data_IF_032439628528
#
_entry.id   IF_032439628528
#
_cell.length_a   1.000
_cell.length_b   1.000
_cell.length_c   1.000
_cell.angle_alpha   90.00
_cell.angle_beta   90.00
_cell.angle_gamma   90.00
#
_symmetry.space_group_name_H-M   'P 1'
#
loop_
_entity.id
_entity.type
_entity.pdbx_description
1 polymer ?
#
# COMPACT_ATOMS: atom_id res chain seq x y z
N UNK A 1 -28.04 13.14 19.57
CA UNK A 1 -27.18 13.59 19.35
C UNK A 1 -26.66 14.08 18.79
N UNK A 2 -25.91 15.34 18.32
CA UNK A 2 -25.29 16.59 17.35
C UNK A 2 -24.13 15.58 16.64
N UNK A 3 -24.79 15.44 15.25
CA UNK A 3 -23.75 15.22 14.02
C UNK A 3 -22.16 15.86 14.30
N UNK A 4 -20.75 15.11 15.05
CA UNK A 4 -19.76 15.85 14.87
C UNK A 4 -19.41 16.44 13.71
N UNK A 5 -19.59 15.39 12.45
CA UNK A 5 -18.81 15.96 11.24
C UNK A 5 -20.02 15.11 10.09
N UNK A 6 -20.08 16.68 9.11
CA UNK A 6 -21.40 17.48 8.65
C UNK A 6 -20.61 16.87 7.18
N UNK A 7 -21.45 15.91 6.36
CA UNK A 7 -20.95 15.71 4.99
C UNK A 7 -22.05 16.84 4.36
N UNK A 8 -21.04 17.92 3.31
CA UNK A 8 -21.41 18.81 2.36
C UNK A 8 -20.86 18.14 1.11
N UNK A 9 -21.37 17.22 -0.29
CA UNK A 9 -20.83 17.10 -1.12
C UNK A 9 -20.94 18.65 -2.01
N UNK A 10 -20.28 19.17 -3.15
CA UNK A 10 -20.56 19.75 -4.43
C UNK A 10 -21.14 19.24 -5.59
N UNK A 11 -21.57 19.49 -6.46
CA UNK A 11 -21.90 18.42 -7.57
C UNK A 11 -21.34 17.88 -8.20
N UNK A 12 -19.96 18.24 -8.39
CA UNK A 12 -18.86 17.60 -9.02
C UNK A 12 -18.40 16.39 -8.23
N UNK A 13 -18.26 17.12 -6.95
CA UNK A 13 -17.94 15.32 -5.92
C UNK A 13 -19.09 14.78 -6.17
N UNK A 14 -19.93 14.76 -5.90
CA UNK A 14 -21.53 13.82 -5.99
C UNK A 14 -21.36 12.89 -7.33
N UNK A 15 -21.19 13.52 -8.45
CA UNK A 15 -21.42 13.26 -9.70
C UNK A 15 -19.77 12.07 -9.99
N UNK A 16 -18.43 12.13 -9.21
CA UNK A 16 -17.91 11.27 -9.09
C UNK A 16 -17.44 9.86 -8.73
N UNK A 17 -18.57 10.93 -7.50
CA UNK A 17 -18.98 9.35 -6.56
C UNK A 17 -19.78 8.39 -7.09
N UNK A 18 -21.09 8.53 -7.90
CA UNK A 18 -21.83 8.63 -8.57
C UNK A 18 -20.91 7.25 -9.43
N UNK A 19 -20.07 7.93 -10.32
CA UNK A 19 -19.15 7.17 -11.45
C UNK A 19 -18.43 6.37 -10.81
N UNK A 20 -17.53 6.57 -9.31
CA UNK A 20 -17.56 5.51 -8.72
C UNK A 20 -18.15 4.37 -8.95
N UNK A 21 -19.17 4.30 -7.98
CA UNK A 21 -19.92 3.51 -8.15
C UNK A 21 -20.53 2.61 -8.71
N UNK A 22 -21.01 3.39 -9.83
CA UNK A 22 -21.51 2.78 -10.86
C UNK A 22 -20.35 1.62 -11.89
N UNK A 23 -19.30 2.35 -12.09
CA UNK A 23 -18.44 1.93 -13.22
C UNK A 23 -18.00 0.58 -12.41
N UNK A 24 -17.84 -0.03 -11.59
CA UNK A 24 -17.66 -1.59 -10.97
C UNK A 24 -16.49 -1.80 -11.00
N UNK A 25 -15.29 -0.23 -11.25
CA UNK A 25 -14.05 -1.37 -11.19
C UNK A 25 -13.04 -1.27 -10.39
N UNK A 26 -13.93 0.21 -9.18
CA UNK A 26 -13.06 0.38 -8.19
C UNK A 26 -13.22 -0.65 -6.99
N UNK A 27 -12.26 -0.95 -5.91
CA UNK A 27 -11.94 -1.44 -5.22
C UNK A 27 -13.03 -1.60 -4.22
N UNK A 28 -13.90 -2.93 -3.62
CA UNK A 28 -14.92 -2.90 -3.05
C UNK A 28 -15.02 -1.47 -1.82
N UNK A 29 -13.72 -1.61 -1.25
CA UNK A 29 -14.34 -0.42 0.15
C UNK A 29 -14.40 1.28 -0.48
N UNK A 30 -13.76 1.16 -1.52
CA UNK A 30 -13.95 2.40 -2.12
C UNK A 30 -15.29 2.82 -2.44
N UNK A 31 -16.09 1.56 -3.04
CA UNK A 31 -17.13 1.74 -3.60
C UNK A 31 -18.76 1.84 -2.40
N UNK A 32 -17.94 1.02 -1.19
CA UNK A 32 -18.61 1.66 0.33
C UNK A 32 -18.41 2.62 0.77
N UNK A 33 -17.44 3.33 0.85
CA UNK A 33 -16.81 4.97 1.28
C UNK A 33 -18.13 5.83 0.44
N UNK A 34 -17.54 5.40 -1.27
CA UNK A 34 -18.76 6.80 -1.76
C UNK A 34 -20.09 6.81 -1.56
N UNK A 35 -20.42 5.28 -1.65
CA UNK A 35 -21.95 5.06 -1.12
C UNK A 35 -22.07 6.08 0.71
N UNK A 36 -21.38 5.31 1.50
CA UNK A 36 -21.78 5.91 2.64
C UNK A 36 -21.76 7.78 2.51
N UNK A 37 -21.14 8.24 2.04
CA UNK A 37 -21.23 9.56 1.48
C UNK A 37 -21.96 10.22 1.13
N UNK A 38 -22.30 9.61 -0.37
CA UNK A 38 -23.32 9.85 -0.89
C UNK A 38 -25.04 9.93 0.15
N UNK A 39 -25.40 8.93 0.67
CA UNK A 39 -25.95 8.70 1.50
C UNK A 39 -26.12 10.15 2.77
N UNK A 40 -24.49 9.88 3.08
CA UNK A 40 -24.56 11.06 4.53
C UNK A 40 -24.44 12.56 4.42
N UNK A 41 -24.31 12.69 2.49
CA UNK A 41 -24.76 14.22 2.41
C UNK A 41 -25.90 14.62 2.82
N UNK A 42 -25.94 16.11 3.38
CA UNK A 42 -26.96 16.80 4.05
C UNK A 42 -27.04 18.14 3.01
N UNK A 43 -26.61 18.51 1.69
CA UNK A 43 -26.88 19.10 0.69
C UNK A 43 -28.18 19.47 0.43
N UNK A 44 -28.97 19.91 -0.53
CA UNK A 44 -30.16 20.11 -0.90
C UNK A 44 -30.49 18.74 -1.92
N UNK A 45 -29.56 18.27 -2.55
CA UNK A 45 -29.55 17.14 -3.70
C UNK A 45 -29.25 15.67 -2.42
N UNK A 46 -28.97 15.71 -0.94
CA UNK A 46 -28.23 15.29 -0.58
C UNK A 46 -29.50 14.12 0.40
N UNK A 47 -29.17 12.88 0.63
CA UNK A 47 -30.26 12.15 1.62
C UNK A 47 -30.11 12.32 2.74
N UNK A 48 -29.30 12.76 3.42
CA UNK A 48 -29.00 13.29 4.38
C UNK A 48 -29.95 12.32 6.06
N UNK A 49 -28.84 11.10 5.56
CA UNK A 49 -29.09 9.46 6.42
C UNK A 49 -28.89 9.72 7.39
N UNK A 50 -29.55 8.75 8.40
CA UNK A 50 -28.40 8.92 10.04
C UNK A 50 -27.44 7.60 9.48
N UNK A 51 -26.64 7.97 10.55
CA UNK A 51 -25.03 6.86 10.67
C UNK A 51 -25.80 5.21 10.67
N UNK A 52 -26.89 5.48 11.43
CA UNK A 52 -27.50 4.24 11.75
C UNK A 52 -28.39 3.42 10.93
N UNK A 53 -29.06 4.39 10.13
CA UNK A 53 -29.79 4.28 8.73
C UNK A 53 -28.50 3.53 7.57
N UNK A 54 -27.24 3.82 7.58
CA UNK A 54 -26.49 3.88 6.54
C UNK A 54 -25.84 3.05 7.52
N UNK A 55 -25.49 2.32 8.29
CA UNK A 55 -24.86 1.19 8.51
C UNK A 55 -25.73 -0.41 9.04
N UNK A 56 -27.18 0.26 8.97
CA UNK A 56 -27.75 -1.23 8.69
C UNK A 56 -28.04 -0.97 6.90
N UNK A 57 -27.97 -0.28 6.47
CA UNK A 57 -28.18 -0.32 4.49
C UNK A 57 -26.95 -1.11 4.10
N UNK A 58 -25.69 -1.03 4.89
CA UNK A 58 -24.66 -1.36 3.58
C UNK A 58 -23.92 -2.45 4.91
N UNK A 59 -24.34 -2.52 5.74
CA UNK A 59 -23.99 -4.16 6.66
C UNK A 59 -22.33 -3.63 7.21
N UNK A 60 -22.71 -2.38 7.55
CA UNK A 60 -20.93 -1.53 8.22
C UNK A 60 -21.36 -1.37 9.63
N UNK A 61 -20.46 -1.38 10.71
CA UNK A 61 -20.53 -0.48 11.63
C UNK A 61 -20.42 0.81 11.60
N UNK A 62 -21.51 1.44 12.78
CA UNK A 62 -21.50 3.28 12.81
C UNK A 62 -20.93 3.98 13.02
N UNK A 63 -19.48 3.38 13.00
CA UNK A 63 -17.99 4.24 13.83
C UNK A 63 -17.08 3.82 12.49
N UNK A 64 -17.63 2.81 11.36
CA UNK A 64 -16.96 3.20 10.04
C UNK A 64 -17.38 4.51 9.26
N UNK A 65 -18.92 4.60 9.34
CA UNK A 65 -19.77 5.61 8.76
C UNK A 65 -19.04 6.81 9.69
N UNK A 66 -19.00 6.72 10.77
CA UNK A 66 -17.93 8.31 11.55
C UNK A 66 -16.94 8.29 10.99
N UNK A 67 -16.12 7.49 10.58
CA UNK A 67 -14.71 7.69 10.77
C UNK A 67 -14.42 7.90 9.16
N UNK A 68 -15.19 7.42 8.05
CA UNK A 68 -15.58 8.24 6.70
C UNK A 68 -15.75 9.29 6.28
N UNK A 69 -16.86 9.98 7.33
CA UNK A 69 -16.91 11.14 7.61
C UNK A 69 -16.07 11.83 8.59
N UNK A 70 -15.54 11.71 8.97
CA UNK A 70 -14.23 12.51 10.13
C UNK A 70 -13.34 12.69 8.59
N UNK A 71 -12.79 11.57 8.14
CA UNK A 71 -12.09 11.63 6.78
C UNK A 71 -12.36 12.76 5.62
N UNK A 72 -13.14 12.69 5.37
CA UNK A 72 -14.05 13.84 4.35
C UNK A 72 -13.77 15.19 4.84
N UNK A 73 -14.32 15.59 6.25
CA UNK A 73 -13.89 16.64 6.79
C UNK A 73 -12.46 17.27 7.19
N UNK A 74 -11.83 16.25 7.57
CA UNK A 74 -10.95 16.73 8.02
C UNK A 74 -9.12 16.39 6.74
N UNK A 75 -9.62 15.80 5.81
CA UNK A 75 -8.72 15.52 5.37
C UNK A 75 -8.81 15.59 3.29
N UNK A 76 -10.50 15.70 3.36
CA UNK A 76 -11.06 15.95 1.75
C UNK A 76 -11.03 14.66 1.31
N UNK A 77 -11.93 14.65 0.22
CA UNK A 77 -12.93 13.51 -0.41
C UNK A 77 -11.55 12.06 -1.26
N UNK A 78 -10.31 12.94 -1.48
CA UNK A 78 -9.40 11.65 -1.95
C UNK A 78 -9.01 11.15 -0.77
N UNK A 79 -8.80 11.52 0.69
CA UNK A 79 -9.00 10.60 1.66
C UNK A 79 -9.88 9.74 2.43
N UNK A 80 -10.95 10.20 2.14
CA UNK A 80 -12.28 9.78 2.41
C UNK A 80 -12.50 8.17 1.63
N UNK A 81 -12.14 8.47 0.61
CA UNK A 81 -12.30 7.17 -0.34
C UNK A 81 -11.01 6.16 -0.40
N UNK A 82 -9.80 7.04 -0.34
CA UNK A 82 -8.72 5.62 -0.51
C UNK A 82 -8.11 5.74 0.47
N UNK A 83 -7.50 4.18 1.07
CA UNK A 83 -6.84 4.12 1.96
C UNK A 83 -5.19 4.71 2.11
N UNK A 84 -5.43 5.17 3.99
CA UNK A 84 -3.91 6.03 3.86
C UNK A 84 -2.78 5.22 3.59
N UNK A 85 -1.81 5.84 3.22
CA UNK A 85 -0.73 5.10 2.84
C UNK A 85 0.38 4.28 3.96
N UNK A 86 0.44 3.22 4.33
CA UNK A 86 0.99 2.17 5.80
C UNK A 86 2.18 3.37 6.39
N UNK A 87 2.09 4.00 7.48
CA UNK A 87 2.97 4.90 7.92
C UNK A 87 4.44 4.69 8.04
N UNK A 88 4.49 2.81 8.26
CA UNK A 88 5.35 2.18 8.84
C UNK A 88 5.66 1.52 7.60
N UNK A 89 6.63 2.17 6.73
CA UNK A 89 7.70 1.20 6.13
C UNK A 89 8.00 -0.16 6.93
N UNK A 90 8.16 -0.98 6.66
CA UNK A 90 8.93 -2.46 7.45
C UNK A 90 10.30 -2.23 6.90
N UNK A 91 11.22 -2.20 8.08
CA UNK A 91 12.60 -2.15 7.83
C UNK A 91 12.73 -2.88 7.10
N UNK A 92 14.09 -2.72 6.57
CA UNK A 92 14.59 -3.86 4.65
C UNK A 92 15.54 -4.32 6.05
N UNK A 93 15.77 -5.61 5.77
CA UNK A 93 16.50 -6.98 6.71
C UNK A 93 18.00 -6.50 6.70
N UNK A 94 18.25 -5.85 5.51
CA UNK A 94 19.34 -5.56 4.85
C UNK A 94 19.68 -4.55 4.39
N UNK A 95 20.46 -3.43 5.05
CA UNK A 95 20.91 -2.29 4.38
C UNK A 95 21.89 -1.94 3.69
N UNK A 96 22.14 -0.73 2.57
CA UNK A 96 22.23 -0.28 1.88
C UNK A 96 24.32 -0.86 2.06
N UNK A 97 24.91 -1.45 2.77
CA UNK A 97 26.01 -1.54 2.66
C UNK A 97 25.86 -3.07 3.11
N UNK A 98 25.16 -3.65 3.77
CA UNK A 98 24.97 -5.33 3.48
C UNK A 98 24.51 -6.05 2.02
N UNK A 99 23.82 -4.88 1.39
CA UNK A 99 23.00 -5.06 0.27
C UNK A 99 24.24 -5.65 -0.78
N UNK A 100 25.19 -4.29 -0.54
CA UNK A 100 26.66 -4.11 -1.55
C UNK A 100 27.43 -5.11 -1.00
N UNK A 101 27.92 -5.68 0.13
CA UNK A 101 28.32 -7.03 0.51
C UNK A 101 27.96 -8.00 -0.13
N UNK A 102 26.92 -8.13 -0.09
CA UNK A 102 26.03 -9.49 -0.79
C UNK A 102 26.09 -9.69 -2.38
N UNK A 103 26.28 -8.34 -2.57
CA UNK A 103 26.37 -8.45 -4.42
C UNK A 103 27.33 -8.63 -4.69
N UNK A 104 28.81 -7.64 -4.11
CA UNK A 104 30.55 -8.19 -3.93
C UNK A 104 30.44 -9.90 -4.03
N UNK A 105 30.02 -10.57 -2.47
CA UNK A 105 29.95 -12.16 -2.55
C UNK A 105 29.61 -13.16 -3.61
N UNK A 106 28.28 -12.41 -4.24
CA UNK A 106 27.56 -13.34 -5.35
C UNK A 106 28.31 -13.09 -6.75
N UNK A 107 29.32 -12.09 -6.80
CA UNK A 107 29.94 -12.08 -7.91
C UNK A 107 31.69 -12.67 -7.64
N UNK A 108 31.78 -12.82 -6.74
CA UNK A 108 32.93 -14.02 -6.13
C UNK A 108 33.52 -15.18 -6.96
N UNK A 109 34.32 -16.25 -6.76
CA UNK A 109 33.97 -17.40 -6.50
C UNK A 109 33.72 -17.90 -5.80
N UNK A 110 32.96 -19.03 -5.88
CA UNK A 110 32.08 -19.91 -4.93
C UNK A 110 33.32 -20.99 -4.04
N UNK A 111 32.94 -21.19 -2.91
CA UNK A 111 33.67 -22.44 -2.36
C UNK A 111 34.19 -23.49 -3.20
N UNK A 112 35.34 -23.32 -2.41
CA UNK A 112 35.95 -25.06 -3.08
C UNK A 112 34.93 -26.25 -3.04
N UNK A 113 34.74 -26.91 -3.94
CA UNK A 113 33.87 -27.92 -4.65
C UNK A 113 32.38 -27.53 -4.97
N UNK A 114 32.01 -26.18 -5.52
CA UNK A 114 30.87 -25.92 -5.87
C UNK A 114 31.47 -25.18 -7.01
N UNK A 115 30.09 -25.46 -8.05
CA UNK A 115 30.78 -24.49 -9.48
C UNK A 115 30.15 -22.89 -9.54
N UNK A 116 28.75 -23.13 -8.44
CA UNK A 116 28.20 -21.48 -8.03
C UNK A 116 27.65 -21.40 -6.94
N UNK A 117 27.25 -20.11 -6.34
CA UNK A 117 26.70 -19.58 -5.43
C UNK A 117 25.14 -20.11 -5.65
N UNK A 118 24.53 -20.41 -3.95
CA UNK A 118 23.11 -20.94 -3.87
C UNK A 118 23.05 -19.72 -2.77
N UNK A 119 21.51 -19.50 -3.02
CA UNK A 119 20.99 -18.26 -2.08
C UNK A 119 21.18 -18.29 -0.83
N UNK A 120 21.21 -20.03 -0.33
CA UNK A 120 21.10 -20.21 0.78
C UNK A 120 22.80 -20.43 1.14
N UNK A 121 24.04 -20.52 0.62
CA UNK A 121 25.26 -20.74 0.70
C UNK A 121 25.51 -18.50 0.84
N UNK A 122 25.00 -17.74 0.26
CA UNK A 122 24.82 -16.58 0.49
C UNK A 122 24.79 -16.18 1.25
N UNK A 123 23.48 -16.91 1.88
CA UNK A 123 22.97 -16.40 3.57
C UNK A 123 23.98 -16.78 4.31
N UNK A 124 24.69 -18.41 4.55
CA UNK A 124 25.10 -18.43 5.20
C UNK A 124 26.70 -18.01 5.44
N UNK A 125 27.01 -17.45 4.63
CA UNK A 125 28.58 -16.38 4.16
C UNK A 125 28.33 -14.75 4.61
N UNK A 126 27.14 -14.69 4.58
CA UNK A 126 26.73 -13.29 5.17
C UNK A 126 26.72 -13.57 6.59
N UNK A 127 26.42 -14.69 6.97
CA UNK A 127 26.60 -14.69 9.18
C UNK A 127 28.05 -14.81 9.14
N UNK A 128 28.75 -15.70 8.44
CA UNK A 128 29.82 -16.42 9.02
C UNK A 128 31.07 -15.21 8.80
N UNK A 129 30.77 -13.74 7.97
CA UNK A 129 31.61 -13.05 8.11
C UNK A 129 30.70 -11.32 8.87
N UNK A 130 29.95 -11.78 9.78
CA UNK A 130 28.86 -10.97 10.33
C UNK A 130 28.37 -9.72 9.99
N UNK A 131 27.99 -9.95 8.76
CA UNK A 131 27.34 -8.75 8.09
C UNK A 131 25.81 -8.71 8.60
N UNK A 132 25.42 -9.72 9.28
CA UNK A 132 24.70 -10.09 9.49
C UNK A 132 23.51 -11.27 11.16
N UNK A 133 23.30 -10.50 11.63
CA UNK A 133 22.69 -11.91 12.73
C UNK A 133 22.33 -13.15 11.82
N UNK A 134 21.18 -13.00 11.28
CA UNK A 134 20.38 -14.06 10.44
C UNK A 134 19.96 -13.14 9.44
N UNK A 135 19.94 -13.99 7.88
CA UNK A 135 19.48 -13.36 6.78
C UNK A 135 18.94 -14.79 6.02
N UNK A 136 17.48 -15.17 5.56
CA UNK A 136 17.13 -16.35 5.02
C UNK A 136 17.45 -15.91 3.14
N UNK A 137 17.45 -17.35 2.78
CA UNK A 137 18.22 -17.14 1.22
C UNK A 137 16.99 -16.77 0.67
N UNK A 138 15.58 -16.58 0.86
CA UNK A 138 14.51 -15.65 0.15
C UNK A 138 14.85 -14.35 0.20
N UNK A 139 15.26 -13.61 1.13
CA UNK A 139 15.64 -12.40 1.29
C UNK A 139 17.00 -11.83 0.50
N UNK A 140 17.66 -12.81 0.32
CA UNK A 140 19.22 -13.09 -0.62
C UNK A 140 18.62 -13.18 -2.13
N UNK A 141 17.71 -13.76 -1.93
CA UNK A 141 17.00 -13.76 -3.47
C UNK A 141 16.41 -12.66 -4.19
N UNK A 142 15.47 -12.22 -2.97
CA UNK A 142 14.90 -10.85 -3.66
C UNK A 142 15.71 -9.13 -3.82
N UNK A 143 16.93 -9.33 -2.79
CA UNK A 143 17.64 -8.34 -3.02
C UNK A 143 18.30 -8.66 -4.47
N UNK A 144 19.15 -9.77 -5.02
CA UNK A 144 19.67 -10.18 -6.30
C UNK A 144 18.78 -9.74 -7.01
N UNK A 145 17.43 -10.06 -6.92
CA UNK A 145 16.78 -10.26 -8.24
C UNK A 145 16.10 -8.57 -8.42
N UNK A 146 15.97 -7.74 -7.32
CA UNK A 146 15.83 -6.28 -7.11
C UNK A 146 16.70 -5.85 -8.30
N UNK A 147 18.46 -6.10 -8.09
CA UNK A 147 19.53 -5.36 -8.35
C UNK A 147 19.12 -5.85 -9.98
N UNK A 148 19.20 -6.86 -10.33
CA UNK A 148 18.77 -7.43 -11.83
C UNK A 148 18.33 -6.91 -12.83
N UNK A 149 16.95 -6.34 -12.28
CA UNK A 149 15.80 -5.36 -12.50
C UNK A 149 15.96 -4.19 -13.15
N UNK A 150 16.83 -3.51 -11.92
CA UNK A 150 17.81 -2.29 -11.91
C UNK A 150 18.42 -1.72 -13.05
N UNK A 151 19.91 -2.94 -13.36
CA UNK A 151 20.54 -3.29 -14.47
C UNK A 151 20.21 -3.13 -15.41
N UNK A 152 18.29 -3.89 -15.79
CA UNK A 152 18.31 -4.33 -17.15
C UNK A 152 17.76 -3.15 -17.93
N UNK A 153 16.56 -2.58 -16.33
CA UNK A 153 16.37 -0.72 -16.97
C UNK A 153 17.15 0.21 -17.61
N UNK A 154 18.57 0.54 -16.28
CA UNK A 154 19.03 1.10 -16.78
C UNK A 154 20.07 0.49 -17.70
N UNK A 155 20.41 -0.32 -18.53
CA UNK A 155 20.94 -1.04 -19.72
C UNK A 155 19.83 -0.35 -21.35
N UNK A 156 18.66 -0.57 -20.96
CA UNK A 156 17.58 -0.10 -21.97
C UNK A 156 17.60 1.11 -22.31
N UNK A 157 17.86 2.48 -21.36
CA UNK A 157 17.89 3.55 -21.67
C UNK A 157 19.05 4.22 -21.99
N UNK A 158 20.16 3.62 -22.05
CA UNK A 158 21.58 4.05 -22.84
C UNK A 158 21.55 3.30 -24.26
N UNK A 159 20.26 2.42 -25.08
CA UNK A 159 20.13 2.30 -26.59
C UNK A 159 19.12 2.48 -27.04
N UNK A 160 19.10 3.68 -27.07
CA UNK A 160 18.06 4.76 -28.38
C UNK A 160 19.09 5.97 -28.79
#
# INVERSE_FOLDING_TARGET
MRKKYIVRLSAEERENLKKLVQTGKAAAYKRLHAQILLKADISEDGDGWKDIEISKAFDTSSRTVERVRQRLVEHGLDAAINRAKPSRTRRKKLDGEQEAYLIAISCSKPPSGRICWTFQLLADKMVELNYVDTVSDETVRKVLKKRNQTVAKERMVYTT
#
